data_IF_127824645865
#
_entry.id   IF_127824645865
#
_cell.length_a   1.000
_cell.length_b   1.000
_cell.length_c   1.000
_cell.angle_alpha   90.00
_cell.angle_beta   90.00
_cell.angle_gamma   90.00
#
_symmetry.space_group_name_H-M   'P 1'
#
loop_
_entity.id
_entity.type
_entity.pdbx_description
1 polymer ?
#
# COMPACT_ATOMS: atom_id res chain seq x y z
N UNK A 1 3.67 3.48 12.24
CA UNK A 1 5.04 3.18 12.03
C UNK A 1 4.44 2.66 10.38
N UNK A 2 3.94 2.55 9.40
CA UNK A 2 4.35 2.08 8.24
C UNK A 2 5.70 1.52 7.52
N UNK A 3 5.68 0.00 8.41
CA UNK A 3 6.90 -0.08 7.08
C UNK A 3 6.54 -0.74 6.12
N UNK A 4 7.44 -0.41 4.95
CA UNK A 4 6.84 -0.70 3.77
C UNK A 4 6.85 -2.30 3.35
N UNK A 5 6.28 -2.42 2.11
CA UNK A 5 5.91 -4.03 1.29
C UNK A 5 7.01 -4.44 0.91
N UNK A 6 7.54 -5.61 0.68
CA UNK A 6 8.85 -6.29 0.34
C UNK A 6 9.13 -7.02 2.05
N UNK A 7 8.69 -7.75 2.50
CA UNK A 7 9.54 -8.00 3.50
C UNK A 7 9.91 -9.70 3.76
N UNK A 8 9.75 -10.20 2.79
CA UNK A 8 10.64 -10.99 2.10
C UNK A 8 11.44 -11.43 0.89
N UNK A 9 12.69 -11.31 0.65
CA UNK A 9 13.30 -10.96 -0.58
C UNK A 9 13.71 -12.69 -1.11
N UNK A 10 13.43 -13.62 -0.35
CA UNK A 10 13.19 -15.48 -0.31
C UNK A 10 11.99 -15.90 -0.16
N UNK A 11 11.24 -15.20 -0.38
CA UNK A 11 9.72 -15.87 -0.11
C UNK A 11 9.24 -16.86 1.33
N UNK A 12 10.87 -16.70 2.33
CA UNK A 12 10.59 -17.62 3.20
C UNK A 12 9.47 -17.18 3.76
N UNK A 13 9.02 -18.44 5.10
CA UNK A 13 7.92 -17.93 5.98
C UNK A 13 8.98 -17.64 7.44
N UNK A 14 10.79 -17.76 7.52
CA UNK A 14 11.05 -17.44 8.65
C UNK A 14 11.76 -15.90 8.35
N UNK A 15 11.48 -15.36 7.01
CA UNK A 15 11.56 -14.03 6.79
C UNK A 15 10.25 -13.49 7.31
N UNK A 16 9.30 -13.61 7.32
CA UNK A 16 8.19 -13.08 7.74
C UNK A 16 7.83 -13.53 9.55
N UNK A 17 8.54 -14.11 9.64
CA UNK A 17 8.40 -14.39 11.88
C UNK A 17 9.47 -13.38 12.09
N UNK A 18 10.90 -13.37 11.46
CA UNK A 18 11.77 -12.30 12.24
C UNK A 18 11.10 -10.99 11.87
N UNK A 19 10.50 -10.84 10.76
CA UNK A 19 9.76 -9.57 10.79
C UNK A 19 8.47 -9.37 11.42
N UNK A 20 7.54 -10.51 12.03
CA UNK A 20 6.47 -9.74 13.00
C UNK A 20 7.42 -10.01 14.47
N UNK A 21 8.34 -10.91 14.96
CA UNK A 21 8.92 -10.70 15.96
C UNK A 21 9.81 -9.10 16.09
N UNK A 22 10.62 -8.66 15.18
CA UNK A 22 11.01 -6.88 15.03
C UNK A 22 10.23 -5.59 15.36
N UNK A 23 8.59 -6.06 14.73
CA UNK A 23 7.64 -5.48 15.12
C UNK A 23 6.84 -5.82 16.40
N UNK A 24 7.13 -6.57 16.87
CA UNK A 24 6.30 -7.32 18.33
C UNK A 24 6.41 -6.44 19.41
N UNK A 25 7.75 -5.21 19.84
CA UNK A 25 7.54 -4.98 20.44
C UNK A 25 7.10 -2.76 20.81
N UNK A 26 6.13 -2.89 19.33
CA UNK A 26 5.81 -1.72 19.05
C UNK A 26 4.16 -1.55 19.44
N UNK A 27 3.87 -0.63 20.79
CA UNK A 27 2.57 -0.61 20.75
C UNK A 27 1.98 -0.14 20.16
N UNK A 28 1.95 0.02 18.91
CA UNK A 28 1.01 0.87 17.78
C UNK A 28 0.12 -0.62 17.17
N UNK A 29 -0.87 -0.58 16.79
CA UNK A 29 -1.48 -1.11 15.58
C UNK A 29 -0.58 -1.14 14.20
N UNK A 30 -0.29 -2.84 14.48
CA UNK A 30 0.61 -3.06 12.86
C UNK A 30 -0.64 -3.79 11.56
N UNK A 31 -0.45 -2.91 10.64
CA UNK A 31 -1.22 -3.52 9.34
C UNK A 31 -0.16 -3.57 7.79
N UNK A 32 -0.50 -4.28 7.45
CA UNK A 32 0.53 -4.90 6.11
C UNK A 32 0.12 -4.75 4.74
N UNK A 33 0.80 -4.65 4.18
CA UNK A 33 0.43 -4.65 2.50
C UNK A 33 1.91 -5.25 2.17
N UNK A 34 1.35 -5.99 1.10
CA UNK A 34 2.51 -7.30 -0.02
C UNK A 34 2.99 -5.82 -0.91
N UNK A 35 4.34 -6.68 -1.02
CA UNK A 35 5.27 -5.93 -2.08
C UNK A 35 5.33 -6.82 -3.70
N UNK A 36 6.02 -6.82 -4.49
CA UNK A 36 5.97 -7.64 -5.64
C UNK A 36 6.73 -8.91 -5.13
N UNK A 37 7.77 -8.68 -4.39
CA UNK A 37 8.74 -9.64 -3.89
C UNK A 37 7.92 -10.64 -2.45
N UNK A 38 6.61 -10.23 -2.23
CA UNK A 38 6.37 -11.24 -1.13
C UNK A 38 5.59 -12.35 -1.78
N UNK A 39 5.74 -13.56 -1.27
CA UNK A 39 4.36 -14.23 -1.61
C UNK A 39 3.25 -14.59 -0.80
N UNK A 40 2.09 -14.18 -1.19
CA UNK A 40 0.73 -13.77 -0.34
C UNK A 40 0.50 -14.64 0.66
N UNK A 41 0.58 -16.02 0.21
CA UNK A 41 -0.27 -17.02 0.64
C UNK A 41 0.97 -17.30 2.02
N UNK A 42 1.96 -17.12 2.05
CA UNK A 42 3.28 -17.70 3.30
C UNK A 42 2.96 -16.55 4.23
N UNK A 43 2.89 -14.97 3.60
CA UNK A 43 2.91 -13.89 4.04
C UNK A 43 1.67 -13.60 5.21
N UNK A 44 0.81 -14.03 4.89
CA UNK A 44 -0.90 -13.93 5.17
C UNK A 44 -0.94 -15.16 6.27
N UNK A 45 -0.32 -16.06 6.33
CA UNK A 45 -0.72 -17.46 7.21
C UNK A 45 0.58 -16.87 8.53
N UNK A 46 1.46 -16.23 7.57
CA UNK A 46 2.77 -16.20 9.00
C UNK A 46 2.39 -14.55 9.89
N UNK A 47 1.41 -14.05 8.94
CA UNK A 47 1.53 -12.49 9.46
C UNK A 47 0.27 -12.59 10.70
N UNK A 48 -0.71 -13.69 10.27
CA UNK A 48 -1.92 -13.40 10.95
C UNK A 48 -1.33 -14.32 11.82
N UNK A 49 -0.75 -15.61 11.93
CA UNK A 49 -0.31 -16.37 12.85
C UNK A 49 0.04 -15.54 14.24
N UNK A 50 1.28 -14.76 13.87
CA UNK A 50 1.86 -13.56 14.75
C UNK A 50 1.02 -12.60 15.24
N UNK A 51 -0.68 -12.56 15.20
CA UNK A 51 -1.51 -11.59 15.89
C UNK A 51 -1.09 -10.12 14.71
N UNK A 52 -0.56 -10.00 13.58
CA UNK A 52 -0.51 -8.85 12.72
C UNK A 52 -1.57 -8.31 11.80
N UNK A 53 -2.49 -7.55 12.21
CA UNK A 53 -3.84 -7.13 11.50
C UNK A 53 -3.86 -7.47 10.17
N UNK A 54 -4.55 -8.20 9.34
CA UNK A 54 -4.58 -7.90 7.66
C UNK A 54 -5.58 -6.86 7.60
N UNK A 55 -6.33 -5.79 8.29
CA UNK A 55 -6.76 -4.93 8.29
C UNK A 55 -6.46 -3.60 6.94
N UNK A 56 -7.19 -3.93 5.70
CA UNK A 56 -6.53 -2.76 4.60
C UNK A 56 -6.85 -1.11 5.01
N UNK A 57 -8.12 -1.01 6.00
CA UNK A 57 -8.82 0.29 6.81
C UNK A 57 -7.77 0.28 8.43
N UNK A 58 -7.94 1.42 8.56
CA UNK A 58 -7.41 1.89 9.57
C UNK A 58 -7.63 3.32 9.95
N UNK A 59 -8.47 3.37 11.68
CA UNK A 59 -8.70 4.52 11.23
C UNK A 59 -8.06 5.49 12.58
N UNK A 60 -7.58 6.26 12.51
CA UNK A 60 -6.79 7.72 13.18
C UNK A 60 -7.32 8.35 13.85
N UNK A 61 -7.45 8.44 15.31
CA UNK A 61 -8.94 9.26 15.80
C UNK A 61 -9.47 9.62 15.06
N UNK A 62 -10.13 10.65 15.27
CA UNK A 62 -11.70 10.71 14.42
C UNK A 62 -11.60 11.46 13.10
N UNK A 63 -10.36 12.04 12.65
CA UNK A 63 -9.77 12.63 12.05
C UNK A 63 -9.47 12.16 10.19
N UNK A 64 -9.15 10.83 10.71
CA UNK A 64 -7.61 10.49 9.96
C UNK A 64 -8.75 9.01 9.63
N UNK A 65 -8.18 8.59 8.45
CA UNK A 65 -8.11 7.31 8.03
C UNK A 65 -6.67 6.63 6.96
N UNK A 66 -6.42 5.65 7.40
CA UNK A 66 -5.52 5.19 6.72
C UNK A 66 -6.02 4.11 5.19
N UNK A 67 -5.78 3.72 4.31
CA UNK A 67 -6.46 2.60 3.42
C UNK A 67 -5.44 2.18 2.78
N UNK A 68 -5.62 0.91 2.63
CA UNK A 68 -4.08 -0.06 2.06
C UNK A 68 -4.31 -0.39 0.49
N UNK A 69 -3.85 -0.50 -0.15
CA UNK A 69 -3.98 -1.12 -1.85
C UNK A 69 -3.08 -1.97 -2.27
N UNK A 70 -3.66 -3.48 -2.24
CA UNK A 70 -2.89 -4.24 -2.71
C UNK A 70 -2.25 -3.78 -4.18
N UNK A 71 -1.12 -3.33 -4.66
CA UNK A 71 -1.00 -3.06 -6.16
C UNK A 71 -0.04 -4.67 -6.94
N UNK A 72 0.01 -5.44 -5.75
CA UNK A 72 0.76 -6.95 -6.39
C UNK A 72 0.46 -7.48 -7.50
N UNK A 73 0.79 -8.08 -8.86
CA UNK A 73 0.46 -8.95 -9.69
C UNK A 73 1.99 -10.17 -9.39
N UNK A 74 1.27 -10.83 -9.41
CA UNK A 74 2.04 -12.43 -9.24
C UNK A 74 2.47 -12.33 -10.03
N UNK A 75 4.33 -13.03 -10.05
CA UNK A 75 5.01 -13.14 -11.27
C UNK A 75 5.85 -12.32 -11.97
N UNK A 76 5.33 -11.32 -12.02
CA UNK A 76 5.96 -9.59 -12.69
C UNK A 76 6.26 -8.51 -11.71
N UNK A 77 7.23 -7.57 -11.74
CA UNK A 77 7.83 -6.52 -10.94
C UNK A 77 6.90 -5.08 -10.94
N UNK A 78 5.96 -5.42 -12.24
CA UNK A 78 5.07 -3.85 -11.81
C UNK A 78 3.86 -4.20 -11.30
N UNK A 79 2.94 -2.97 -10.85
CA UNK A 79 2.04 -2.98 -9.88
C UNK A 79 0.93 -2.83 -10.81
N UNK A 80 -0.30 -3.37 -10.49
CA UNK A 80 -1.77 -3.40 -10.69
C UNK A 80 -2.71 -3.03 -10.35
N UNK A 81 -3.60 -2.54 -10.19
CA UNK A 81 -4.98 -2.23 -8.88
C UNK A 81 -6.08 -2.76 -9.96
N UNK A 82 -6.62 -3.84 -9.60
CA UNK A 82 -7.93 -4.53 -10.06
C UNK A 82 -9.04 -3.76 -9.76
N UNK A 83 -10.70 -3.48 -10.78
CA UNK A 83 -11.28 -3.15 -10.49
C UNK A 83 -11.90 -3.21 -9.19
N UNK A 84 -11.96 -3.95 -8.45
CA UNK A 84 -12.44 -4.87 -7.47
C UNK A 84 -11.76 -3.64 -6.37
N UNK A 85 -10.47 -3.25 -6.38
CA UNK A 85 -9.61 -2.44 -5.51
C UNK A 85 -10.08 -1.36 -5.64
N UNK A 86 -10.28 -0.89 -6.50
CA UNK A 86 -10.67 0.45 -6.96
C UNK A 86 -12.28 0.99 -6.39
N UNK A 87 -12.91 -0.28 -6.43
CA UNK A 87 -14.14 -0.20 -6.52
C UNK A 87 -14.34 0.40 -4.98
N UNK A 88 -13.65 -0.93 -4.13
CA UNK A 88 -13.45 -0.97 -2.51
C UNK A 88 -13.06 0.37 -1.58
N UNK A 89 -11.82 0.98 -2.90
CA UNK A 89 -11.66 2.25 -2.70
C UNK A 89 -12.93 3.20 -2.20
N UNK A 90 -12.99 3.77 -3.73
CA UNK A 90 -14.98 4.68 -3.56
C UNK A 90 -15.37 4.58 -2.70
N UNK A 91 -15.95 3.18 -2.19
CA UNK A 91 -16.74 2.75 -1.27
C UNK A 91 -16.31 3.25 0.04
N UNK A 92 -15.08 2.66 0.37
CA UNK A 92 -14.79 3.71 1.84
C UNK A 92 -14.07 4.69 2.06
N UNK A 93 -14.06 5.84 0.71
CA UNK A 93 -14.21 6.88 0.50
C UNK A 93 -15.33 7.38 1.12
N UNK A 94 -16.60 6.62 0.25
CA UNK A 94 -17.98 7.19 0.70
C UNK A 94 -18.38 6.78 1.93
N UNK A 95 -17.92 5.74 2.44
CA UNK A 95 -18.27 5.09 4.00
C UNK A 95 -17.62 6.66 5.13
N UNK A 96 -16.66 7.21 5.22
CA UNK A 96 -16.20 8.25 5.80
C UNK A 96 -15.88 9.60 5.55
N UNK A 97 -16.59 9.98 4.18
CA UNK A 97 -16.43 10.75 3.58
C UNK A 97 -15.86 12.75 4.35
N UNK A 98 -16.26 12.20 5.71
CA UNK A 98 -15.79 13.45 6.50
C UNK A 98 -13.52 13.51 6.85
N UNK A 99 -13.57 12.25 6.73
CA UNK A 99 -12.43 12.32 7.25
C UNK A 99 -10.98 12.45 5.82
N UNK A 100 -9.90 12.79 6.86
CA UNK A 100 -8.50 12.84 5.50
C UNK A 100 -8.28 11.78 5.49
N UNK A 101 -7.93 11.63 4.44
CA UNK A 101 -7.27 9.70 3.83
C UNK A 101 -5.85 9.52 3.45
N UNK A 102 -5.15 9.30 3.86
CA UNK A 102 -3.82 8.69 3.54
C UNK A 102 -3.86 7.26 2.64
N UNK A 103 -3.34 7.20 1.73
CA UNK A 103 -3.90 6.13 0.66
C UNK A 103 -2.22 5.25 0.79
N UNK A 104 -1.84 3.92 1.32
CA UNK A 104 -0.81 2.93 0.80
C UNK A 104 -0.95 2.68 0.03
N UNK A 105 0.29 1.83 -0.96
CA UNK A 105 0.16 0.87 -2.15
C UNK A 105 1.65 0.80 -2.40
N UNK A 106 2.27 -0.50 -2.81
CA UNK A 106 3.68 -0.70 -2.85
C UNK A 106 4.30 0.51 -4.07
N UNK A 107 3.41 -0.38 -5.19
CA UNK A 107 4.12 0.28 -6.49
C UNK A 107 3.93 1.78 -6.74
N UNK A 108 4.60 2.84 -7.11
CA UNK A 108 4.67 4.20 -7.41
C UNK A 108 3.45 4.48 -8.88
N UNK A 109 2.74 5.49 -8.73
CA UNK A 109 1.89 5.79 -9.57
C UNK A 109 2.77 7.22 -10.89
N UNK A 110 3.58 7.64 -10.08
CA UNK A 110 4.20 8.93 -10.67
C UNK A 110 5.30 8.17 -11.41
N UNK A 111 6.04 8.25 -12.05
CA UNK A 111 7.80 8.33 -12.85
C UNK A 111 8.12 8.78 -11.71
N UNK A 112 9.16 8.57 -11.34
CA UNK A 112 10.57 8.74 -10.78
C UNK A 112 11.68 9.08 -11.57
N UNK A 113 11.38 9.12 -12.52
CA UNK A 113 12.32 9.71 -13.31
C UNK A 113 13.59 8.93 -13.80
N UNK A 114 13.75 7.75 -13.40
CA UNK A 114 14.75 6.85 -13.63
C UNK A 114 14.25 5.73 -14.03
N UNK A 115 14.76 5.09 -15.31
CA UNK A 115 14.86 4.33 -16.48
C UNK A 115 13.92 3.18 -15.61
N UNK A 116 14.99 2.60 -14.74
CA UNK A 116 15.18 1.30 -13.63
C UNK A 116 13.46 0.96 -12.98
N UNK A 117 13.56 2.25 -12.17
CA UNK A 117 12.78 2.10 -10.92
C UNK A 117 11.58 2.26 -11.52
N UNK A 118 11.14 3.33 -12.90
CA UNK A 118 9.66 3.39 -13.58
C UNK A 118 9.30 2.02 -14.12
N UNK A 119 9.80 1.17 -14.32
CA UNK A 119 9.86 -0.11 -14.39
C UNK A 119 9.01 -1.27 -13.74
N UNK A 120 8.96 -0.78 -12.50
CA UNK A 120 8.27 -1.49 -11.52
C UNK A 120 7.29 -0.41 -11.22
N UNK A 121 6.72 0.66 -11.90
CA UNK A 121 5.61 1.40 -11.62
C UNK A 121 3.98 0.89 -11.56
N UNK A 122 3.44 1.41 -10.78
CA UNK A 122 1.84 1.10 -11.14
C UNK A 122 1.49 1.40 -12.71
N UNK A 123 1.08 0.15 -13.47
CA UNK A 123 0.45 0.38 -14.73
C UNK A 123 -1.15 1.42 -15.21
N UNK A 124 -1.69 0.91 -14.04
CA UNK A 124 -2.95 1.55 -14.12
C UNK A 124 -3.14 2.76 -13.34
N UNK A 125 -2.65 3.93 -13.06
CA UNK A 125 -2.49 4.94 -12.67
C UNK A 125 -3.64 6.05 -12.73
N UNK A 126 -3.28 5.87 -14.21
CA UNK A 126 -4.80 6.60 -15.20
C UNK A 126 -6.14 6.16 -14.20
N UNK A 127 -6.68 5.39 -13.86
CA UNK A 127 -7.76 4.66 -13.53
C UNK A 127 -7.72 5.01 -12.12
N UNK A 128 -6.59 5.11 -10.99
CA UNK A 128 -6.30 5.48 -9.55
C UNK A 128 -6.67 6.78 -9.55
N UNK A 129 -6.14 7.68 -10.57
CA UNK A 129 -6.42 9.28 -10.72
C UNK A 129 -7.65 9.49 -10.90
N UNK A 130 -8.74 8.99 -11.95
CA UNK A 130 -10.42 8.91 -12.30
C UNK A 130 -10.55 8.56 -10.99
N UNK A 131 -10.45 7.56 -10.23
CA UNK A 131 -11.08 7.24 -8.91
C UNK A 131 -10.68 7.98 -7.60
N UNK A 132 -10.03 8.69 -7.63
CA UNK A 132 -9.56 9.76 -6.94
C UNK A 132 -9.94 11.15 -7.16
N UNK A 133 -10.71 11.32 -8.08
CA UNK A 133 -10.40 12.67 -8.32
C UNK A 133 -12.07 13.41 -8.06
N UNK A 134 -13.00 12.55 -7.21
CA UNK A 134 -14.47 13.03 -6.34
C UNK A 134 -13.95 13.47 -5.19
N UNK A 135 -12.83 13.07 -4.65
CA UNK A 135 -12.08 12.68 -3.11
C UNK A 135 -11.27 14.05 -2.66
N UNK A 136 -11.73 14.78 -2.77
CA UNK A 136 -10.50 16.24 -2.32
C UNK A 136 -9.71 15.80 -1.18
N UNK A 137 -10.05 14.93 -0.26
CA UNK A 137 -9.68 14.58 1.45
C UNK A 137 -8.95 13.26 1.62
N UNK A 138 -8.72 13.26 0.39
CA UNK A 138 -7.38 12.08 -0.02
C UNK A 138 -6.05 13.02 -0.05
N UNK A 139 -5.41 12.95 1.13
CA UNK A 139 -4.60 14.13 0.99
C UNK A 139 -3.06 13.81 0.80
N UNK A 140 -2.82 12.72 0.72
CA UNK A 140 -1.53 11.79 0.74
C UNK A 140 -1.41 10.09 -0.01
N UNK A 141 -0.51 10.11 -1.19
CA UNK A 141 -0.20 8.70 -1.15
C UNK A 141 0.90 8.60 -1.12
N UNK A 142 1.64 7.39 -0.28
CA UNK A 142 2.66 6.49 0.12
C UNK A 142 2.80 5.68 -0.57
N UNK A 143 3.88 5.14 -1.17
CA UNK A 143 3.99 4.36 -1.78
C UNK A 143 5.56 3.64 -1.36
N UNK A 144 5.65 2.02 -1.44
CA UNK A 144 7.21 1.50 -1.29
C UNK A 144 8.53 1.69 -2.77
N UNK A 145 8.73 0.52 -2.46
CA UNK A 145 9.85 -0.06 -3.58
C UNK A 145 10.98 1.51 -4.18
N UNK A 146 11.42 2.40 -3.77
CA UNK A 146 12.07 3.46 -4.03
C UNK A 146 12.98 3.49 -2.82
N UNK A 147 13.73 2.64 -2.06
CA UNK A 147 15.02 2.61 -1.55
C UNK A 147 15.38 3.66 -1.21
N UNK A 148 14.92 5.04 -1.49
CA UNK A 148 14.92 6.09 -1.57
C UNK A 148 13.93 7.07 -1.19
N UNK A 149 14.26 8.00 -0.17
CA UNK A 149 13.16 9.42 0.00
C UNK A 149 12.65 10.58 -1.13
N UNK A 150 11.36 10.13 -1.76
CA UNK A 150 11.10 10.94 -2.56
C UNK A 150 9.74 11.70 -2.52
N UNK A 151 10.18 12.97 -2.12
CA UNK A 151 8.49 14.05 -2.22
C UNK A 151 8.06 14.35 -3.69
N UNK A 152 6.79 14.36 -3.87
CA UNK A 152 6.60 14.37 -5.06
C UNK A 152 5.04 15.26 -4.98
N UNK A 153 4.48 16.38 -5.15
CA UNK A 153 3.28 17.06 -5.06
C UNK A 153 2.78 16.51 -6.66
N UNK A 154 1.71 15.33 -6.08
CA UNK A 154 0.64 15.05 -7.07
C UNK A 154 -0.40 16.20 -7.90
N UNK A 155 -0.31 17.02 -8.41
CA UNK A 155 -1.55 17.86 -9.47
C UNK A 155 -1.90 16.92 -10.59
N UNK A 156 -2.93 16.46 -10.05
CA UNK A 156 -3.60 15.56 -11.27
C UNK A 156 -4.45 16.83 -12.00
N UNK A 157 -4.65 16.68 -13.20
CA UNK A 157 -4.98 18.00 -14.15
C UNK A 157 -4.73 17.92 -15.55
N UNK A 158 -5.77 17.04 -16.41
CA UNK A 158 -6.10 17.78 -17.28
C UNK A 158 -7.44 16.73 -17.66
#
# INVERSE_FOLDING_TARGET
MSQQADLAQDHSSAAYQHFAEGIASFAAPCVWLPGNHDFQPAMYSTLQEAGISPAKRVFLGDRWQILLLDSQVFGVPHGELSDFQLEWLEHKLAEAPERYTLLLLHHHPLPAGCSWLDQHSLRNAGALDSALSAWPRVKHLLCGHIHQELDLDWNGGA
#
